data_IF_955069943246
#
_entry.id   IF_955069943246
#
_cell.length_a   1.000
_cell.length_b   1.000
_cell.length_c   1.000
_cell.angle_alpha   90.00
_cell.angle_beta   90.00
_cell.angle_gamma   90.00
#
_symmetry.space_group_name_H-M   'P 1'
#
loop_
_entity.id
_entity.type
_entity.pdbx_description
1 polymer ?
#
# COMPACT_ATOMS: atom_id res chain seq x y z
N UNK A 1 -5.71 -7.45 9.09
CA UNK A 1 -6.96 -7.49 8.87
C UNK A 1 -7.62 -9.12 9.44
N UNK A 2 -7.34 -9.83 9.15
CA UNK A 2 -7.60 -11.76 9.68
C UNK A 2 -8.04 -11.07 11.29
N UNK A 3 -7.11 -11.57 11.93
CA UNK A 3 -7.40 -10.90 13.28
C UNK A 3 -8.37 -9.44 13.87
N UNK A 4 -8.49 -8.84 13.15
CA UNK A 4 -9.13 -8.10 13.06
C UNK A 4 -10.81 -8.28 12.56
N UNK A 5 -10.72 -8.70 11.44
CA UNK A 5 -12.42 -9.67 10.89
C UNK A 5 -12.54 -10.27 12.00
N UNK A 6 -11.93 -11.52 12.25
CA UNK A 6 -12.39 -12.10 13.52
C UNK A 6 -12.69 -11.82 14.79
N UNK A 7 -12.26 -10.84 15.45
CA UNK A 7 -13.08 -9.98 16.86
C UNK A 7 -13.85 -9.19 16.55
N UNK A 8 -14.23 -8.97 14.75
CA UNK A 8 -15.65 -8.59 15.19
C UNK A 8 -16.70 -9.89 15.04
N UNK A 9 -16.44 -10.76 14.69
CA UNK A 9 -17.13 -12.19 14.20
C UNK A 9 -17.20 -12.68 13.10
N UNK A 10 -16.81 -12.27 12.51
CA UNK A 10 -16.79 -12.79 10.85
C UNK A 10 -15.74 -14.11 10.70
N UNK A 11 -16.59 -14.65 10.22
CA UNK A 11 -15.76 -16.04 9.84
C UNK A 11 -14.26 -16.10 8.85
N UNK A 12 -13.28 -16.25 9.41
CA UNK A 12 -12.78 -16.07 8.59
C UNK A 12 -11.55 -17.10 7.95
N UNK A 13 -10.77 -17.15 6.55
CA UNK A 13 -10.49 -17.83 6.11
C UNK A 13 -9.26 -17.36 5.53
N UNK A 14 -8.04 -17.73 6.20
CA UNK A 14 -6.96 -17.46 5.59
C UNK A 14 -6.01 -18.03 4.87
N UNK A 15 -5.50 -17.63 3.53
CA UNK A 15 -4.81 -18.26 2.56
C UNK A 15 -3.99 -17.97 2.14
N UNK A 16 -2.25 -18.66 2.99
CA UNK A 16 -1.26 -17.94 2.68
C UNK A 16 -0.45 -18.35 1.26
N UNK A 17 0.52 -18.26 0.81
CA UNK A 17 1.27 -18.64 -0.44
C UNK A 17 1.77 -19.58 -0.74
N UNK A 18 2.09 -20.39 0.37
CA UNK A 18 3.05 -21.94 0.00
C UNK A 18 1.73 -22.62 1.11
N UNK A 19 1.59 -23.87 0.90
CA UNK A 19 1.48 -25.66 1.82
C UNK A 19 2.38 -25.35 2.79
N UNK A 20 3.53 -24.96 2.40
CA UNK A 20 4.42 -24.92 3.62
C UNK A 20 4.18 -24.16 4.95
N UNK A 21 3.96 -22.73 4.29
CA UNK A 21 3.60 -21.36 5.23
C UNK A 21 1.60 -21.72 5.67
N UNK A 22 1.00 -22.48 5.37
CA UNK A 22 -0.15 -23.09 5.68
C UNK A 22 0.37 -23.87 6.93
N UNK A 23 0.67 -24.58 6.73
CA UNK A 23 0.73 -25.91 7.82
C UNK A 23 1.95 -25.28 8.94
N UNK A 24 2.69 -24.74 8.46
CA UNK A 24 3.49 -23.84 9.68
C UNK A 24 2.48 -23.17 10.70
N UNK A 25 1.37 -21.79 10.11
CA UNK A 25 0.24 -21.20 10.35
C UNK A 25 -0.92 -22.34 10.86
N UNK A 26 -0.87 -23.10 10.64
CA UNK A 26 -2.03 -24.28 11.19
C UNK A 26 -1.67 -24.70 12.61
N UNK A 27 -0.27 -24.89 12.43
CA UNK A 27 0.53 -25.85 13.97
C UNK A 27 0.64 -24.46 14.78
N UNK A 28 1.23 -23.87 14.34
CA UNK A 28 2.00 -22.65 15.48
C UNK A 28 0.91 -21.50 15.80
N UNK A 29 -0.15 -21.30 15.13
CA UNK A 29 -1.29 -20.03 15.06
C UNK A 29 -0.45 -18.93 15.12
N UNK A 30 0.42 -18.93 14.01
CA UNK A 30 1.41 -17.45 14.33
C UNK A 30 1.68 -17.22 12.21
N UNK A 31 1.92 -16.57 12.16
CA UNK A 31 2.80 -16.29 11.13
C UNK A 31 4.00 -15.42 11.14
N UNK A 32 4.89 -16.93 11.90
CA UNK A 32 6.37 -16.70 12.25
C UNK A 32 7.44 -15.57 11.07
N UNK A 33 7.57 -15.78 10.15
CA UNK A 33 8.25 -15.65 9.53
C UNK A 33 7.60 -14.08 8.45
N UNK A 34 6.54 -13.49 8.47
CA UNK A 34 6.14 -12.16 7.68
C UNK A 34 5.81 -11.31 9.22
N UNK A 35 4.69 -11.98 10.15
CA UNK A 35 4.34 -11.21 11.24
C UNK A 35 4.34 -12.00 12.33
N UNK A 36 5.23 -12.19 12.88
CA UNK A 36 5.63 -12.58 14.10
C UNK A 36 5.50 -11.68 15.64
N UNK A 37 4.32 -12.83 16.40
CA UNK A 37 4.49 -11.95 17.89
C UNK A 37 3.32 -12.04 17.66
N UNK A 38 2.36 -12.22 16.81
CA UNK A 38 0.79 -11.90 16.32
C UNK A 38 0.34 -13.65 16.62
N UNK A 39 -0.41 -13.58 17.45
CA UNK A 39 -1.33 -15.19 17.44
C UNK A 39 -2.54 -15.07 16.49
N UNK A 40 -2.92 -15.88 16.12
CA UNK A 40 -4.12 -16.31 15.29
C UNK A 40 -4.83 -16.75 16.45
N UNK A 41 -5.86 -16.31 16.26
CA UNK A 41 -7.24 -16.91 17.17
C UNK A 41 -7.40 -18.23 16.39
N UNK A 42 -7.84 -19.47 17.07
CA UNK A 42 -8.79 -20.82 16.64
C UNK A 42 -9.45 -20.84 15.58
N UNK A 43 -10.26 -19.93 15.92
CA UNK A 43 -11.51 -19.91 15.21
C UNK A 43 -11.05 -19.02 13.69
N UNK A 44 -9.70 -18.81 13.49
CA UNK A 44 -9.63 -18.31 12.03
C UNK A 44 -9.02 -19.70 11.32
N UNK A 45 -9.61 -19.77 10.25
CA UNK A 45 -9.22 -21.44 9.29
C UNK A 45 -8.16 -20.66 8.67
N UNK A 46 -7.53 -21.83 8.64
CA UNK A 46 -6.03 -21.75 7.52
C UNK A 46 -6.31 -22.44 6.47
N UNK A 47 -6.43 -21.97 5.21
CA UNK A 47 -7.05 -22.59 3.90
C UNK A 47 -5.99 -23.05 2.91
N UNK A 48 -5.92 -23.92 2.61
CA UNK A 48 -4.37 -24.22 1.33
C UNK A 48 -4.65 -24.31 0.14
N UNK A 49 -6.11 -24.05 0.01
CA UNK A 49 -6.85 -24.09 -1.50
C UNK A 49 -7.85 -23.29 -1.49
N UNK A 50 -7.58 -22.49 -2.80
CA UNK A 50 -8.40 -21.31 -3.60
C UNK A 50 -9.84 -21.56 -3.09
N UNK A 51 -10.16 -22.87 -3.99
CA UNK A 51 -11.55 -23.32 -4.45
C UNK A 51 -12.51 -23.20 -3.09
N UNK A 52 -12.21 -24.27 -1.99
CA UNK A 52 -13.00 -24.34 -1.08
C UNK A 52 -13.17 -23.08 0.28
N UNK A 53 -11.90 -22.26 -0.19
CA UNK A 53 -12.48 -20.70 0.49
C UNK A 53 -13.48 -19.34 -0.51
N UNK A 54 -13.05 -19.83 -1.54
CA UNK A 54 -13.87 -19.45 -2.81
C UNK A 54 -15.27 -19.56 -2.77
N UNK A 55 -15.76 -20.39 -2.56
CA UNK A 55 -17.17 -20.77 -2.63
C UNK A 55 -17.79 -20.84 -1.30
N UNK A 56 -17.35 -20.16 -0.40
CA UNK A 56 -17.87 -19.99 0.60
C UNK A 56 -17.88 -18.21 1.43
N UNK A 57 -17.44 -17.40 0.36
CA UNK A 57 -16.50 -16.33 0.86
C UNK A 57 -17.24 -15.36 0.41
N UNK A 58 -17.82 -14.29 0.78
CA UNK A 58 -18.99 -13.17 0.26
C UNK A 58 -17.91 -12.09 -0.13
N UNK A 59 -16.30 -11.90 0.78
CA UNK A 59 -15.76 -11.13 0.63
C UNK A 59 -14.56 -11.13 0.49
N UNK A 60 -13.30 -11.32 -1.04
CA UNK A 60 -12.33 -11.81 -0.52
C UNK A 60 -11.16 -9.98 -0.40
N UNK A 61 -10.06 -10.36 0.47
CA UNK A 61 -8.81 -9.81 0.68
C UNK A 61 -8.09 -9.76 0.37
N UNK A 62 -7.54 -9.07 -0.90
CA UNK A 62 -5.70 -9.33 -1.82
C UNK A 62 -4.84 -8.44 -0.61
N UNK A 63 -3.73 -9.32 -0.08
CA UNK A 63 -3.06 -8.41 0.79
C UNK A 63 -1.64 -9.00 0.29
N UNK A 64 -1.59 -9.41 -0.88
CA UNK A 64 -0.03 -9.96 -1.42
C UNK A 64 0.64 -8.31 -1.73
N UNK A 65 1.95 -8.58 -2.19
CA UNK A 65 2.68 -7.59 -2.50
C UNK A 65 2.11 -7.41 -4.03
N UNK A 66 2.23 -5.78 -4.62
CA UNK A 66 1.31 -4.93 -6.19
C UNK A 66 2.21 -5.84 -7.04
N UNK A 67 3.18 -6.22 -6.94
CA UNK A 67 3.86 -7.35 -7.81
C UNK A 67 3.16 -8.83 -8.55
N UNK A 68 2.74 -9.38 -6.95
CA UNK A 68 2.05 -10.50 -7.32
C UNK A 68 0.54 -10.41 -8.01
N UNK A 69 -0.34 -9.06 -7.98
CA UNK A 69 -1.45 -9.14 -7.77
C UNK A 69 -1.74 -9.76 -8.99
N UNK A 70 -1.43 -9.32 -10.11
CA UNK A 70 -2.43 -10.36 -11.18
C UNK A 70 -1.98 -11.87 -11.50
N UNK A 71 -0.88 -12.24 -11.23
CA UNK A 71 -0.73 -13.62 -10.44
C UNK A 71 -1.03 -14.16 -9.82
N UNK A 72 -1.79 -13.65 -8.55
CA UNK A 72 -2.44 -14.39 -7.86
C UNK A 72 -4.09 -13.89 -8.19
N UNK A 73 -4.62 -12.78 -9.19
CA UNK A 73 -5.92 -12.54 -9.79
C UNK A 73 -6.35 -14.14 -10.73
N UNK A 74 -5.22 -14.36 -11.41
CA UNK A 74 -4.82 -15.36 -12.24
C UNK A 74 -5.23 -16.79 -12.04
N UNK A 75 -4.62 -16.82 -11.00
CA UNK A 75 -4.78 -18.00 -9.69
C UNK A 75 -5.93 -18.37 -9.49
N UNK A 76 -6.64 -17.49 -9.29
CA UNK A 76 -8.37 -17.10 -8.90
C UNK A 76 -9.08 -17.49 -9.38
N UNK A 77 -8.84 -16.56 -10.49
CA UNK A 77 -9.82 -16.72 -11.63
C UNK A 77 -10.60 -18.45 -11.98
N UNK A 78 -10.19 -19.12 -11.85
CA UNK A 78 -11.03 -20.14 -12.10
C UNK A 78 -12.22 -20.73 -11.48
N UNK A 79 -12.26 -19.85 -10.01
CA UNK A 79 -13.00 -20.57 -9.01
C UNK A 79 -13.59 -18.97 -8.71
N UNK A 80 -13.56 -18.14 -9.65
CA UNK A 80 -13.98 -16.88 -9.30
C UNK A 80 -15.40 -16.80 -10.07
N UNK A 81 -16.03 -18.56 -10.74
CA UNK A 81 -17.39 -18.26 -11.40
C UNK A 81 -18.77 -17.97 -11.19
N UNK A 82 -19.85 -17.63 -11.75
CA UNK A 82 -21.33 -17.26 -10.59
C UNK A 82 -21.64 -18.75 -10.10
N UNK A 83 -20.82 -20.15 -11.02
CA UNK A 83 -21.33 -21.42 -10.59
C UNK A 83 -20.71 -21.82 -8.97
N UNK A 84 -19.77 -21.33 -9.28
CA UNK A 84 -18.04 -21.86 -7.87
C UNK A 84 -18.56 -20.50 -6.44
N UNK A 85 -18.29 -19.34 -6.97
CA UNK A 85 -17.99 -18.48 -6.06
C UNK A 85 -19.84 -17.51 -6.13
N UNK A 86 -20.77 -17.99 -5.63
CA UNK A 86 -21.96 -17.46 -5.76
C UNK A 86 -22.08 -16.29 -5.16
N UNK A 87 -21.36 -16.51 -3.52
CA UNK A 87 -21.74 -15.87 -2.55
C UNK A 87 -20.98 -14.61 -2.54
N UNK A 88 -19.93 -14.38 -3.92
CA UNK A 88 -18.94 -13.53 -3.50
C UNK A 88 -19.38 -11.92 -4.53
N UNK A 89 -19.39 -11.29 -3.21
CA UNK A 89 -19.94 -9.40 -4.06
C UNK A 89 -18.82 -8.72 -4.18
N UNK A 90 -17.56 -9.10 -3.64
CA UNK A 90 -16.68 -8.32 -3.69
C UNK A 90 -15.26 -8.56 -3.60
N UNK A 91 -13.91 -8.17 -4.58
CA UNK A 91 -12.70 -8.25 -3.72
C UNK A 91 -12.38 -6.92 -3.33
N UNK A 92 -11.59 -6.44 -2.04
CA UNK A 92 -10.94 -5.80 -1.73
C UNK A 92 -9.52 -5.81 -1.86
N UNK A 93 -9.20 -4.91 -2.37
CA UNK A 93 -7.49 -4.51 -2.55
C UNK A 93 -6.85 -4.30 -1.78
N UNK A 94 -5.83 -4.46 -1.21
CA UNK A 94 -4.70 -3.76 0.34
C UNK A 94 -3.35 -3.16 -0.36
N UNK A 95 -2.79 -3.39 -1.56
CA UNK A 95 -1.49 -3.18 -2.36
C UNK A 95 -1.29 -2.16 -2.29
N UNK A 96 -0.30 -1.47 -2.17
CA UNK A 96 0.01 0.00 -2.63
C UNK A 96 1.15 0.28 -2.83
N UNK A 97 1.12 -0.46 -4.04
CA UNK A 97 2.35 0.05 -5.22
C UNK A 97 1.89 0.05 -6.67
N UNK A 98 2.59 0.11 -7.70
CA UNK A 98 1.68 0.33 -8.96
C UNK A 98 2.20 -1.02 -9.65
N UNK A 99 1.39 -1.46 -10.22
CA UNK A 99 1.90 -3.09 -11.17
C UNK A 99 3.19 -2.76 -12.00
N UNK A 100 4.51 -3.40 -11.61
CA UNK A 100 5.73 -3.19 -12.19
C UNK A 100 5.34 -3.23 -14.00
N UNK A 101 4.57 -4.00 -14.90
CA UNK A 101 4.70 -4.09 -15.70
C UNK A 101 4.06 -3.07 -16.74
N UNK A 102 2.70 -2.86 -16.07
CA UNK A 102 2.47 -1.65 -16.92
C UNK A 102 1.66 -0.38 -16.29
N UNK A 103 2.40 -0.12 -15.33
CA UNK A 103 2.17 0.93 -14.24
C UNK A 103 0.83 1.32 -13.96
N UNK A 104 0.46 0.58 -13.68
CA UNK A 104 -1.52 0.69 -13.95
C UNK A 104 -1.62 0.88 -11.97
N UNK A 105 -2.76 1.45 -11.49
CA UNK A 105 -3.10 0.86 -9.97
C UNK A 105 -3.79 -0.31 -9.69
N UNK A 106 -3.78 -0.91 -8.30
CA UNK A 106 -3.77 -2.28 -8.16
C UNK A 106 -5.24 -2.44 -8.34
N UNK A 107 -6.01 -1.52 -8.39
CA UNK A 107 -7.87 -1.62 -9.22
C UNK A 107 -8.24 -1.92 -10.45
N UNK A 108 -7.08 -0.93 -10.80
CA UNK A 108 -7.19 -1.32 -12.20
C UNK A 108 -6.75 -2.56 -13.02
N UNK A 109 -6.04 -3.01 -12.04
CA UNK A 109 -4.89 -4.72 -12.28
C UNK A 109 -6.28 -5.51 -12.10
N UNK A 110 -7.20 -5.69 -10.85
CA UNK A 110 -7.62 -6.65 -11.07
C UNK A 110 -9.20 -6.68 -11.74
N UNK A 111 -9.47 -5.50 -11.70
CA UNK A 111 -10.60 -5.26 -13.03
C UNK A 111 -10.30 -5.75 -14.12
N UNK A 112 -9.76 -6.08 -15.05
CA UNK A 112 -8.50 -6.57 -16.46
C UNK A 112 -8.91 -7.85 -16.07
N UNK A 113 -7.97 -8.40 -14.48
CA UNK A 113 -8.31 -9.68 -14.54
C UNK A 113 -9.88 -10.29 -14.15
N UNK A 114 -10.60 -9.58 -13.50
CA UNK A 114 -11.70 -10.72 -12.89
C UNK A 114 -12.89 -9.20 -13.02
N UNK A 115 -13.10 -9.21 -14.23
CA UNK A 115 -14.23 -7.72 -14.87
C UNK A 115 -15.21 -8.04 -14.35
N UNK A 116 -15.90 -9.38 -13.80
CA UNK A 116 -17.08 -9.34 -13.42
C UNK A 116 -17.49 -8.93 -11.79
N UNK A 117 -16.25 -9.25 -10.80
CA UNK A 117 -16.82 -8.86 -9.78
C UNK A 117 -16.13 -7.58 -8.96
N UNK A 118 -17.01 -6.97 -8.69
CA UNK A 118 -16.84 -5.64 -8.18
C UNK A 118 -15.89 -5.23 -7.16
N UNK A 119 -14.86 -4.27 -7.36
CA UNK A 119 -13.69 -4.59 -6.85
C UNK A 119 -13.67 -3.23 -5.83
N UNK A 120 -12.74 -2.59 -4.70
CA UNK A 120 -12.79 -1.64 -3.60
C UNK A 120 -11.10 -1.82 -3.09
N UNK A 121 -10.86 -0.31 -3.03
CA UNK A 121 -9.19 -0.33 -1.92
C UNK A 121 -9.52 0.44 -0.77
N UNK A 122 -8.60 -0.99 0.08
CA UNK A 122 -8.81 -0.42 1.58
C UNK A 122 -7.53 0.44 1.86
N UNK A 123 -7.10 1.39 2.50
CA UNK A 123 -6.05 2.47 2.32
C UNK A 123 -6.12 3.59 3.45
N UNK A 124 -4.91 3.87 3.97
CA UNK A 124 -4.70 4.95 5.38
C UNK A 124 -3.93 4.11 5.95
N UNK A 125 -3.38 5.17 7.34
CA UNK A 125 -2.46 5.06 8.55
C UNK A 125 -2.65 3.44 8.93
N UNK A 126 -1.76 2.63 8.73
CA UNK A 126 -2.56 0.86 9.31
C UNK A 126 -1.73 0.01 8.97
N UNK A 127 0.12 0.55 9.86
CA UNK A 127 0.49 -0.95 10.53
C UNK A 127 -0.36 -1.84 10.61
N UNK A 128 0.16 -3.02 9.85
CA UNK A 128 -0.45 -4.39 10.26
C UNK A 128 -0.21 -4.95 11.90
N UNK A 129 1.03 -4.40 12.21
CA UNK A 129 1.27 -5.08 14.17
C UNK A 129 0.47 -4.07 14.90
N UNK A 130 0.34 -2.36 14.23
CA UNK A 130 -0.62 -2.08 15.42
C UNK A 130 -2.58 -2.31 14.87
N UNK A 131 -2.53 -2.74 13.80
CA UNK A 131 -3.91 -3.02 13.47
C UNK A 131 -4.37 -4.77 13.96
N UNK A 132 -3.49 -5.70 14.18
CA UNK A 132 -3.21 -6.93 14.77
C UNK A 132 -3.55 -6.62 16.35
N UNK A 133 -2.73 -5.65 17.22
CA UNK A 133 -2.73 -5.42 18.20
C UNK A 133 -4.18 -4.34 19.02
N UNK A 134 -5.05 -4.20 18.22
CA UNK A 134 -5.76 -3.43 18.27
C UNK A 134 -5.80 -2.01 18.25
N UNK A 135 -5.32 -1.36 18.29
CA UNK A 135 -4.60 0.04 18.33
C UNK A 135 -5.84 0.88 17.44
N UNK A 136 -6.64 1.86 17.89
CA UNK A 136 -7.10 3.51 16.86
C UNK A 136 -6.41 3.46 15.51
N UNK A 137 -7.27 3.18 14.97
CA UNK A 137 -6.58 3.36 13.66
C UNK A 137 -8.20 3.71 12.81
N UNK A 138 -7.72 4.43 11.35
CA UNK A 138 -8.72 5.02 10.58
C UNK A 138 -8.21 4.65 9.43
N UNK A 139 -9.40 4.64 8.15
CA UNK A 139 -8.93 3.46 7.61
C UNK A 139 -9.85 4.63 6.21
N UNK A 140 -9.62 4.53 4.51
CA UNK A 140 -10.63 4.64 3.81
C UNK A 140 -10.94 3.45 2.83
N UNK A 141 -11.84 3.71 2.54
CA UNK A 141 -12.72 2.58 1.95
C UNK A 141 -13.12 3.13 0.13
N UNK A 142 -12.27 2.86 -0.62
CA UNK A 142 -12.47 3.27 -2.05
C UNK A 142 -13.11 2.56 -2.95
N UNK A 143 -14.66 2.48 -3.69
CA UNK A 143 -15.18 1.78 -4.28
C UNK A 143 -16.04 2.59 -5.08
N UNK A 144 -16.43 2.29 -6.64
CA UNK A 144 -17.42 2.62 -7.31
C UNK A 144 -18.96 1.99 -7.00
N UNK A 145 -19.11 1.57 -5.93
CA UNK A 145 -20.33 0.49 -5.39
C UNK A 145 -21.28 1.67 -5.33
N UNK A 146 -21.96 1.04 -5.36
CA UNK A 146 -23.64 2.09 -4.63
C UNK A 146 -23.41 2.62 -3.11
N UNK A 147 -24.13 3.67 -3.10
CA UNK A 147 -23.85 4.16 -1.52
C UNK A 147 -24.04 3.30 -0.22
N UNK A 148 -25.14 2.39 -0.52
CA UNK A 148 -25.55 1.17 0.21
C UNK A 148 -24.88 0.19 0.50
N UNK A 149 -24.37 -0.11 -0.41
CA UNK A 149 -23.48 -1.13 -0.78
C UNK A 149 -22.08 -0.61 -0.26
N UNK A 150 -21.58 0.28 -0.13
CA UNK A 150 -20.50 0.88 0.14
C UNK A 150 -20.76 1.53 1.78
N UNK A 151 -21.95 1.51 2.24
CA UNK A 151 -22.40 1.34 4.20
C UNK A 151 -22.61 0.28 4.44
N UNK A 152 -22.85 -0.74 3.78
CA UNK A 152 -22.79 -1.85 4.38
C UNK A 152 -21.11 -2.60 4.67
N UNK A 153 -20.11 -1.87 3.34
CA UNK A 153 -18.91 -2.53 3.92
C UNK A 153 -18.35 -2.31 4.76
N UNK A 154 -18.72 -0.88 4.82
CA UNK A 154 -17.88 0.01 6.39
C UNK A 154 -18.76 -0.51 7.46
N UNK A 155 -19.71 -0.52 7.47
CA UNK A 155 -20.37 -1.10 8.72
C UNK A 155 -19.84 -2.61 8.73
N UNK A 156 -19.61 -3.41 7.90
CA UNK A 156 -19.12 -4.84 8.52
C UNK A 156 -17.41 -4.79 8.82
N UNK A 157 -16.33 -3.52 8.44
CA UNK A 157 -15.51 -4.01 8.73
C UNK A 157 -15.04 -2.89 9.78
N UNK A 158 -15.76 -2.16 10.08
CA UNK A 158 -15.67 -1.06 10.73
C UNK A 158 -15.88 -1.78 12.41
N UNK A 159 -15.59 -0.91 13.43
CA UNK A 159 -15.34 -1.59 15.17
C UNK A 159 -14.72 -0.39 16.08
N UNK A 160 -14.87 -1.02 17.33
CA UNK A 160 -14.32 -0.18 18.25
C UNK A 160 -12.96 0.41 18.35
N UNK A 161 -12.30 -0.11 17.02
CA UNK A 161 -10.52 -0.07 16.97
C UNK A 161 -10.51 0.30 15.64
N UNK A 162 -10.99 -0.35 14.90
CA UNK A 162 -10.81 0.68 13.42
C UNK A 162 -12.14 1.40 12.81
N UNK A 163 -12.12 2.65 12.23
CA UNK A 163 -12.86 3.39 11.88
C UNK A 163 -12.78 2.97 10.44
N UNK A 164 -13.74 2.69 9.47
CA UNK A 164 -13.91 3.19 8.06
C UNK A 164 -14.64 4.25 7.44
N UNK A 165 -13.59 4.88 6.43
CA UNK A 165 -14.08 6.02 5.73
C UNK A 165 -14.92 5.79 4.46
N UNK A 166 -15.28 6.24 3.64
CA UNK A 166 -16.04 5.84 1.95
C UNK A 166 -15.81 6.77 1.50
N UNK A 167 -15.44 6.88 0.14
CA UNK A 167 -14.93 7.23 -1.00
C UNK A 167 -15.18 6.84 -2.08
N UNK A 168 -15.78 7.31 -3.35
CA UNK A 168 -15.80 6.81 -4.91
C UNK A 168 -14.45 7.23 -5.70
N UNK A 169 -13.34 8.46 -5.15
CA UNK A 169 -12.16 8.57 -5.41
C UNK A 169 -10.96 7.36 -5.47
N UNK A 170 -11.68 6.42 -6.27
CA UNK A 170 -10.84 5.03 -6.31
C UNK A 170 -9.81 5.77 -6.27
N UNK A 171 -9.06 6.22 -7.61
CA UNK A 171 -7.98 6.43 -8.20
C UNK A 171 -7.18 7.27 -7.25
N UNK A 172 -7.62 8.63 -6.85
CA UNK A 172 -7.23 9.03 -5.34
C UNK A 172 -6.85 8.54 -4.33
N UNK A 173 -7.41 7.41 -3.61
CA UNK A 173 -6.81 6.66 -2.89
C UNK A 173 -5.83 5.88 -3.23
N UNK A 174 -5.71 5.33 -4.49
CA UNK A 174 -4.82 4.36 -4.95
C UNK A 174 -3.61 4.73 -5.08
N UNK A 175 -3.49 6.15 -5.76
CA UNK A 175 -1.91 7.18 -6.03
C UNK A 175 -1.66 7.61 -5.12
N UNK A 176 -2.67 7.99 -3.78
CA UNK A 176 -1.96 8.46 -2.52
C UNK A 176 -1.49 7.29 -1.39
N UNK A 177 -1.54 6.35 -1.91
CA UNK A 177 -1.35 5.08 -1.16
C UNK A 177 -0.09 3.95 -1.70
N UNK A 178 0.30 4.87 -3.37
CA UNK A 178 1.55 3.98 -4.02
C UNK A 178 2.44 5.45 -3.26
N UNK A 179 2.10 6.49 -3.94
CA UNK A 179 2.96 7.45 -3.64
C UNK A 179 3.86 7.76 -2.40
N UNK A 180 3.03 7.97 -1.39
CA UNK A 180 3.72 7.63 0.05
C UNK A 180 4.81 6.87 0.00
N UNK A 181 4.90 5.41 -0.14
CA UNK A 181 5.77 4.44 -0.39
C UNK A 181 7.16 5.57 -0.89
N UNK A 182 7.23 6.03 -2.18
CA UNK A 182 8.29 6.95 -2.53
C UNK A 182 8.50 7.68 -1.80
N UNK A 183 7.60 8.87 -1.27
CA UNK A 183 8.42 9.90 0.01
C UNK A 183 9.05 8.95 1.00
N UNK A 184 8.46 8.12 1.28
CA UNK A 184 9.33 7.32 2.92
C UNK A 184 10.46 6.80 2.48
N UNK A 185 11.04 6.61 0.99
CA UNK A 185 12.19 6.43 1.15
C UNK A 185 13.22 7.62 0.82
N UNK A 186 12.54 8.66 0.66
CA UNK A 186 13.46 10.05 0.74
C UNK A 186 13.56 10.47 1.73
N UNK A 187 12.46 9.86 3.10
CA UNK A 187 12.48 10.14 4.11
C UNK A 187 13.65 9.68 5.03
N UNK A 188 13.39 8.49 4.57
CA UNK A 188 14.52 7.30 5.28
C UNK A 188 15.85 7.89 5.12
N UNK A 189 15.89 8.45 3.49
CA UNK A 189 17.39 8.84 3.23
C UNK A 189 18.03 10.17 4.41
N UNK A 190 16.73 10.98 4.54
CA UNK A 190 16.95 12.14 5.11
C UNK A 190 17.64 11.91 6.99
N UNK A 191 16.72 10.51 7.68
CA UNK A 191 17.20 10.61 8.55
C UNK A 191 18.83 9.75 8.49
N UNK A 192 19.05 9.08 7.46
CA UNK A 192 20.28 8.03 7.29
C UNK A 192 21.78 8.87 7.56
N UNK A 193 21.28 10.02 6.68
CA UNK A 193 22.29 11.16 6.22
C UNK A 193 22.18 12.36 7.37
N UNK A 194 21.33 11.77 8.72
CA UNK A 194 21.09 13.00 10.09
C UNK A 194 21.30 14.16 9.69
N UNK A 195 19.99 14.41 8.87
CA UNK A 195 19.11 15.65 8.90
C UNK A 195 17.77 15.54 10.24
N UNK A 196 17.94 16.37 10.52
CA UNK A 196 16.73 16.41 12.01
C UNK A 196 15.45 17.11 11.14
N UNK A 197 14.12 17.66 12.28
CA UNK A 197 12.92 17.76 11.99
C UNK A 197 12.73 18.45 11.18
N UNK A 198 13.15 19.96 11.54
CA UNK A 198 13.13 21.14 9.98
C UNK A 198 12.99 20.29 8.77
N UNK A 199 14.11 19.55 8.19
CA UNK A 199 14.26 18.98 6.85
C UNK A 199 13.33 17.96 6.28
N UNK A 200 12.73 17.42 7.49
CA UNK A 200 12.04 16.37 7.59
C UNK A 200 10.73 16.73 7.31
N UNK A 201 9.96 17.92 8.31
CA UNK A 201 8.74 18.46 7.90
C UNK A 201 8.69 19.34 6.62
N UNK A 202 10.00 19.87 6.32
CA UNK A 202 10.28 20.94 4.82
C UNK A 202 9.71 19.26 3.58
N UNK A 203 10.36 18.45 4.34
CA UNK A 203 9.91 17.61 2.65
C UNK A 203 8.66 16.79 2.95
N UNK A 204 8.47 16.31 3.87
CA UNK A 204 6.89 16.20 4.18
C UNK A 204 6.01 17.09 3.16
N UNK A 205 6.07 17.94 3.81
CA UNK A 205 5.07 19.41 3.78
C UNK A 205 5.47 19.40 1.88
N UNK A 206 6.33 19.28 1.59
CA UNK A 206 6.51 19.26 -0.11
C UNK A 206 5.99 17.88 -1.08
N UNK A 207 6.44 16.87 -0.24
CA UNK A 207 5.84 15.77 -1.00
C UNK A 207 4.40 15.80 -1.18
N UNK A 208 4.01 15.87 0.19
CA UNK A 208 2.68 16.47 -0.08
C UNK A 208 2.02 17.09 -1.12
N UNK A 209 2.62 18.43 -1.47
CA UNK A 209 2.04 19.31 -2.93
C UNK A 209 2.70 18.34 -3.93
N UNK A 210 3.44 17.43 -3.68
CA UNK A 210 3.85 17.11 -5.08
C UNK A 210 2.75 15.55 -5.28
N UNK A 211 2.69 15.24 -4.51
CA UNK A 211 1.78 14.20 -4.21
C UNK A 211 0.23 14.43 -4.61
N UNK A 212 -0.27 15.54 -4.37
CA UNK A 212 -1.28 16.28 -4.93
C UNK A 212 -1.51 16.88 -6.59
N UNK A 213 -0.16 17.18 -6.63
CA UNK A 213 -0.29 17.92 -8.15
C UNK A 213 -0.04 16.28 -9.18
N UNK A 214 1.22 15.76 -8.72
CA UNK A 214 0.79 14.13 -9.33
C UNK A 214 -0.71 13.20 -9.63
N UNK A 215 -1.06 13.35 -8.40
CA UNK A 215 -2.24 12.95 -8.14
C UNK A 215 -3.57 12.86 -8.72
N UNK A 216 -3.44 15.06 -9.08
CA UNK A 216 -4.58 15.98 -9.81
C UNK A 216 -4.37 15.16 -11.52
N UNK A 217 -3.10 15.47 -11.67
CA UNK A 217 -2.75 14.88 -13.07
C UNK A 217 -3.37 13.37 -13.85
N UNK A 218 -3.04 12.60 -12.68
CA UNK A 218 -3.67 11.31 -12.96
C UNK A 218 -5.16 11.28 -12.62
N UNK A 219 -5.81 11.77 -12.00
CA UNK A 219 -7.51 11.99 -12.11
C UNK A 219 -7.58 11.89 -11.16
N UNK A 220 -7.14 11.48 -9.61
CA UNK A 220 -7.43 11.78 -8.42
C UNK A 220 -7.99 13.25 -8.06
N UNK A 221 -8.74 13.17 -7.04
CA UNK A 221 -9.41 14.59 -6.48
C UNK A 221 -8.21 14.94 -5.34
N UNK A 222 -8.13 16.58 -5.54
CA UNK A 222 -7.65 17.19 -4.10
C UNK A 222 -7.50 16.48 -2.64
N UNK A 223 -8.63 16.72 -2.59
CA UNK A 223 -9.11 16.34 -1.20
C UNK A 223 -8.78 15.30 -0.25
N UNK A 224 -8.82 13.95 -1.34
CA UNK A 224 -8.34 12.76 -1.29
C UNK A 224 -6.59 12.49 -0.27
N UNK A 225 -6.15 13.28 -1.35
CA UNK A 225 -4.76 13.59 -1.31
C UNK A 225 -4.80 14.34 0.95
N UNK A 226 -4.85 15.02 0.87
CA UNK A 226 -5.50 15.47 2.69
C UNK A 226 -5.76 14.43 3.59
N UNK A 227 -6.51 13.97 2.96
CA UNK A 227 -7.20 12.62 4.32
C UNK A 227 -5.95 11.50 3.98
N UNK A 228 -6.95 10.42 4.43
CA UNK A 228 -5.94 9.69 5.62
C UNK A 228 -5.36 8.23 4.46
N UNK A 229 -6.18 8.28 2.81
CA UNK A 229 -4.89 7.44 2.26
C UNK A 229 -3.28 8.29 1.51
N UNK A 230 -3.94 10.01 1.76
CA UNK A 230 -2.98 10.76 1.08
C UNK A 230 -2.31 11.21 2.45
N UNK A 231 -2.27 12.40 3.05
CA UNK A 231 -1.96 12.77 4.07
C UNK A 231 -0.80 12.01 5.16
N UNK A 232 -2.27 11.54 5.86
CA UNK A 232 -2.54 10.53 7.02
C UNK A 232 -1.32 8.80 7.25
N UNK A 233 -1.39 8.64 5.77
CA UNK A 233 -0.58 7.44 5.75
C UNK A 233 0.95 7.96 5.06
N UNK A 234 1.15 9.09 4.33
CA UNK A 234 2.41 10.25 4.48
C UNK A 234 3.32 9.60 5.31
N UNK A 235 2.21 10.72 6.65
CA UNK A 235 2.87 10.91 8.05
C UNK A 235 3.26 9.97 8.74
N UNK A 236 2.15 9.04 8.43
CA UNK A 236 2.95 7.53 9.20
C UNK A 236 4.09 6.64 8.57
N UNK A 237 4.20 6.98 7.41
CA UNK A 237 5.01 5.96 6.60
C UNK A 237 6.40 6.11 6.46
N UNK A 238 6.40 7.97 6.48
CA UNK A 238 7.63 8.94 6.61
C UNK A 238 7.86 8.63 8.22
N UNK A 239 7.29 8.17 9.62
CA UNK A 239 8.22 8.84 10.38
C UNK A 239 7.84 7.02 11.49
N UNK A 240 7.38 6.43 10.98
CA UNK A 240 7.11 5.23 11.62
C UNK A 240 8.10 3.92 11.31
N UNK A 241 8.30 3.72 12.92
CA UNK A 241 9.89 2.86 12.67
C UNK A 241 9.47 1.64 11.74
N UNK A 242 8.18 1.03 11.64
CA UNK A 242 7.71 -0.25 10.79
C UNK A 242 7.47 0.23 9.65
N UNK A 243 8.01 1.34 8.83
CA UNK A 243 8.05 1.94 7.53
C UNK A 243 9.28 0.38 6.91
N UNK A 244 9.33 -0.24 5.76
CA UNK A 244 10.19 -0.98 5.18
C UNK A 244 10.62 0.27 4.29
N UNK A 245 9.91 1.24 3.81
CA UNK A 245 10.47 1.98 2.59
C UNK A 245 11.19 2.93 3.37
N UNK A 246 10.62 3.61 4.64
CA UNK A 246 11.60 4.56 4.99
C UNK A 246 13.09 3.73 5.80
N UNK A 247 12.99 2.41 6.22
CA UNK A 247 13.89 1.73 6.76
C UNK A 247 14.98 1.67 5.81
N UNK A 248 14.46 1.39 4.56
CA UNK A 248 15.40 0.90 3.31
C UNK A 248 15.76 2.30 2.88
N UNK A 249 15.55 3.36 3.29
CA UNK A 249 16.03 4.49 2.29
C UNK A 249 17.12 5.21 3.38
N UNK A 250 16.65 4.91 4.90
CA UNK A 250 17.78 4.99 5.72
C UNK A 250 19.15 3.92 5.39
N UNK A 251 18.98 2.74 5.76
CA UNK A 251 20.05 1.16 5.46
C UNK A 251 20.84 2.60 4.10
N UNK A 252 20.00 2.30 3.20
CA UNK A 252 20.65 3.03 1.97
C UNK A 252 21.51 4.19 2.29
N UNK A 253 21.30 4.97 2.57
CA UNK A 253 21.98 6.27 2.86
C UNK A 253 23.41 6.02 4.09
N UNK A 254 23.03 4.76 4.79
CA UNK A 254 24.23 4.40 5.60
C UNK A 254 25.59 3.52 4.82
N UNK A 255 25.24 3.80 3.78
CA UNK A 255 25.66 2.93 3.00
C UNK A 255 25.72 1.45 2.33
N UNK A 256 24.62 0.69 2.59
CA UNK A 256 24.01 -0.29 2.07
C UNK A 256 23.87 -0.35 0.74
N UNK A 257 24.33 -1.13 0.55
CA UNK A 257 23.75 -1.91 -1.46
C UNK A 257 22.45 -2.02 -1.66
N UNK A 258 21.36 -1.57 -2.71
CA UNK A 258 20.48 -1.61 -3.49
C UNK A 258 20.02 -3.06 -3.13
N UNK A 259 21.07 -4.01 -3.66
CA UNK A 259 21.13 -5.14 -3.90
C UNK A 259 21.24 -5.87 -2.71
N UNK A 260 21.64 -5.74 -1.54
CA UNK A 260 22.46 -5.97 -0.05
C UNK A 260 20.64 -5.91 0.48
N UNK A 261 19.80 -5.09 0.23
CA UNK A 261 18.68 -5.01 0.82
C UNK A 261 17.30 -5.48 0.30
N UNK A 262 17.75 -5.60 -0.74
CA UNK A 262 16.29 -6.17 -1.61
C UNK A 262 16.62 -7.48 -1.58
N UNK A 263 17.64 -8.33 -2.38
CA UNK A 263 18.01 -9.34 -2.46
C UNK A 263 18.37 -10.18 -1.82
N UNK A 264 19.74 -9.93 -0.92
CA UNK A 264 20.36 -11.03 0.26
C UNK A 264 19.39 -10.42 1.47
N UNK A 265 18.67 -8.95 1.80
CA UNK A 265 18.17 -9.34 3.32
C UNK A 265 16.30 -8.99 3.05
N UNK A 266 16.15 -9.72 1.71
CA UNK A 266 14.78 -9.85 1.05
C UNK A 266 13.46 -8.88 1.87
N UNK A 267 13.93 -7.34 1.63
CA UNK A 267 13.29 -6.13 1.93
C UNK A 267 12.22 -6.47 0.81
N UNK A 268 10.86 -6.43 1.04
CA UNK A 268 10.09 -6.03 0.46
C UNK A 268 9.57 -4.58 0.21
N UNK A 269 10.45 -3.87 -0.50
CA UNK A 269 10.34 -2.56 -0.97
C UNK A 269 9.18 -1.92 -1.74
N UNK A 270 7.80 -1.92 -1.63
CA UNK A 270 7.21 -1.01 -2.72
C UNK A 270 7.47 -0.03 -3.60
N UNK A 271 7.54 0.99 -2.88
CA UNK A 271 8.68 2.08 -3.48
C UNK A 271 9.43 2.66 -4.16
N UNK A 272 10.46 1.42 -3.62
CA UNK A 272 11.47 1.02 -4.92
C UNK A 272 11.02 1.14 -6.39
N UNK A 273 10.09 0.34 -6.59
CA UNK A 273 9.97 -0.41 -7.88
C UNK A 273 8.69 1.53 -8.15
N UNK A 274 7.77 1.26 -7.68
CA UNK A 274 7.10 2.51 -7.49
C UNK A 274 7.77 3.68 -8.08
N UNK A 275 8.65 4.26 -7.39
CA UNK A 275 9.25 5.02 -8.21
C UNK A 275 10.01 5.34 -9.34
N UNK A 276 10.58 4.19 -9.74
CA UNK A 276 10.54 3.96 -11.11
C UNK A 276 9.65 4.40 -12.47
N UNK A 277 8.21 3.48 -11.77
CA UNK A 277 7.11 3.75 -12.39
C UNK A 277 6.89 5.05 -12.26
N UNK A 278 6.58 5.74 -11.73
CA UNK A 278 5.99 7.44 -11.42
C UNK A 278 7.05 8.34 -12.26
N UNK A 279 8.35 7.99 -12.17
CA UNK A 279 8.63 8.96 -12.64
C UNK A 279 8.88 8.64 -14.37
N UNK A 280 8.70 7.48 -14.62
CA UNK A 280 8.55 7.36 -16.41
C UNK A 280 7.19 7.44 -16.98
N UNK A 281 6.33 7.77 -16.25
CA UNK A 281 4.71 8.40 -15.98
C UNK A 281 4.55 9.95 -15.84
N UNK A 282 5.41 10.64 -14.81
CA UNK A 282 5.37 11.92 -14.82
C UNK A 282 5.77 12.56 -15.83
N UNK A 283 7.34 11.76 -16.65
CA UNK A 283 7.63 12.46 -18.02
C UNK A 283 7.21 12.65 -19.30
N UNK A 284 7.02 11.41 -19.42
CA UNK A 284 5.71 10.93 -20.53
C UNK A 284 4.66 11.62 -20.39
N UNK A 285 4.20 12.46 -19.21
CA UNK A 285 2.56 13.43 -19.36
C UNK A 285 3.02 14.31 -18.89
N UNK A 286 4.65 15.02 -18.63
CA UNK A 286 4.80 15.97 -18.81
C UNK A 286 4.69 17.34 -17.01
N UNK A 287 4.75 15.83 -16.10
CA UNK A 287 4.14 16.49 -14.77
C UNK A 287 5.38 16.82 -13.70
N UNK A 288 5.54 17.86 -13.77
CA UNK A 288 6.66 18.82 -12.31
C UNK A 288 6.13 17.79 -11.60
N UNK A 289 7.59 16.55 -10.92
CA UNK A 289 7.98 15.88 -9.70
C UNK A 289 9.41 15.77 -9.31
N UNK A 290 9.80 17.18 -9.08
CA UNK A 290 11.22 17.47 -8.77
C UNK A 290 11.97 15.98 -7.38
N UNK A 291 10.89 16.25 -6.27
CA UNK A 291 11.50 15.49 -5.08
C UNK A 291 11.54 13.81 -6.07
N UNK A 292 10.54 13.13 -6.54
CA UNK A 292 10.26 12.08 -7.48
C UNK A 292 11.45 11.89 -8.36
N UNK A 293 11.79 13.00 -9.20
CA UNK A 293 12.88 12.98 -10.09
C UNK A 293 14.28 13.09 -9.22
N UNK A 294 14.53 13.73 -8.16
CA UNK A 294 15.64 13.17 -7.27
C UNK A 294 16.15 12.26 -6.71
N UNK A 295 14.72 11.80 -6.33
CA UNK A 295 15.10 10.75 -6.04
C UNK A 295 15.11 9.10 -6.43
N UNK A 296 14.89 9.10 -7.85
CA UNK A 296 15.15 8.41 -8.93
C UNK A 296 16.81 8.56 -9.35
N UNK A 297 17.13 9.71 -9.67
CA UNK A 297 18.63 9.87 -9.59
C UNK A 297 19.48 9.26 -8.80
N UNK A 298 19.54 9.21 -7.46
CA UNK A 298 19.65 8.54 -6.59
C UNK A 298 19.72 7.23 -6.56
N UNK A 299 18.67 6.45 -6.25
CA UNK A 299 18.37 5.33 -6.84
C UNK A 299 18.19 4.61 -7.77
N UNK A 300 18.67 4.96 -8.67
CA UNK A 300 19.26 4.40 -10.31
C UNK A 300 20.05 4.83 -11.34
N UNK A 301 20.38 6.17 -10.57
CA UNK A 301 21.70 6.50 -11.74
C UNK A 301 22.81 7.00 -11.16
N UNK A 302 22.79 6.66 -9.48
CA UNK A 302 23.75 6.81 -8.93
C UNK A 302 24.05 8.15 -8.38
N UNK A 303 23.31 9.09 -8.40
CA UNK A 303 23.53 10.58 -7.90
C UNK A 303 23.40 10.56 -6.33
N UNK A 304 24.31 11.42 -5.97
CA UNK A 304 24.53 11.87 -4.58
C UNK A 304 23.37 12.35 -3.57
N UNK A 305 22.93 11.83 -2.55
CA UNK A 305 21.81 12.71 -2.23
C UNK A 305 22.01 13.58 -1.57
N UNK A 306 23.27 14.45 -1.28
CA UNK A 306 23.83 15.44 -1.43
C UNK A 306 23.50 16.24 -2.63
N UNK A 307 23.95 16.05 -3.39
CA UNK A 307 23.64 16.91 -5.34
C UNK A 307 22.06 16.76 -5.52
N UNK A 308 21.35 15.55 -4.75
CA UNK A 308 19.77 15.44 -4.81
C UNK A 308 19.44 17.22 -4.07
N UNK A 309 19.99 17.01 -2.91
CA UNK A 309 19.64 18.13 -1.86
C UNK A 309 19.75 19.55 -2.81
N UNK A 310 21.04 19.49 -2.88
CA UNK A 310 21.69 20.48 -4.02
C UNK A 310 20.47 20.96 -4.82
N UNK A 311 19.92 20.35 -5.30
CA UNK A 311 18.99 20.44 -6.43
C UNK A 311 18.11 21.11 -6.14
N UNK A 312 17.27 20.64 -5.49
CA UNK A 312 16.24 20.76 -4.58
C UNK A 312 16.19 22.44 -3.64
N UNK A 313 17.47 22.75 -3.49
CA UNK A 313 17.68 24.27 -2.74
C UNK A 313 18.09 25.24 -4.06
N UNK A 314 18.67 25.15 -4.72
CA UNK A 314 18.66 25.96 -5.86
C UNK A 314 17.84 25.99 -7.03
N UNK A 315 16.35 25.58 -6.94
CA UNK A 315 15.13 26.14 -7.59
C UNK A 315 14.80 27.36 -7.23
N UNK A 316 14.05 27.62 -8.63
CA UNK A 316 13.42 29.28 -8.33
C UNK A 316 12.79 29.52 -7.47
N UNK A 317 12.97 30.48 -6.35
CA UNK A 317 12.56 31.11 -5.01
C UNK A 317 10.98 31.43 -6.35
N UNK A 318 9.65 30.73 -5.50
CA UNK A 318 8.37 30.70 -5.67
C UNK A 318 7.47 30.98 -4.44
N UNK A 319 6.15 31.19 -4.73
CA UNK A 319 5.18 31.86 -3.94
C UNK A 319 4.69 30.14 -3.39
N UNK A 320 4.55 29.92 -2.05
CA UNK A 320 4.16 28.75 -1.62
C UNK A 320 2.60 28.47 -2.19
N UNK A 321 2.72 27.37 -2.84
CA UNK A 321 1.17 27.53 -3.78
C UNK A 321 1.14 25.70 -3.47
N UNK A 322 -0.24 25.17 -3.47
CA UNK A 322 -0.76 23.42 -3.42
C UNK A 322 -1.33 23.34 -4.57
#
# INVERSE_FOLDING_TARGET
>A
MAIHLNRLGHTVTLLPRTQEEAFEMTTHRENKQFFPGHHLDDSIQIGMEYKPALMEAEVVILACPSKFLRSVCGEIRPFVTKDNARALKLIIVLCKGLEPKTNELPLTALRQELPEIPGGLLSGPSFASQVALGQPTAMVFGSNLDADTSAQIQEAISGNRIRIYTTDDVDGVGLGGCLKNVYAIAAGICDGLGFRDNAKAALLTRSLAEMVRIGRALGGRMETFYGLSGFGDLVLTCNGQESRNRTFGECFAKGESIRSLIEEKGMTVEGYWTCRSFHELCNAKGIDAPILNQLYGILYEGQSAENALGALMSRDLKHERF
#
